data_IF_281916797133
#
_entry.id   IF_281916797133
#
_cell.length_a   1.000
_cell.length_b   1.000
_cell.length_c   1.000
_cell.angle_alpha   90.00
_cell.angle_beta   90.00
_cell.angle_gamma   90.00
#
_symmetry.space_group_name_H-M   'P 1'
#
loop_
_entity.id
_entity.type
_entity.pdbx_description
1 polymer ?
#
# COMPACT_ATOMS: atom_id res chain seq x y z
N UNK A 1 -41.46 -2.12 6.45
CA UNK A 1 -40.91 -1.29 5.51
C UNK A 1 -39.98 -0.36 6.82
N UNK A 2 -39.65 -0.76 7.85
CA UNK A 2 -38.57 -0.40 8.96
C UNK A 2 -37.32 -1.34 9.06
N UNK A 3 -37.36 -2.89 8.59
CA UNK A 3 -36.79 -3.88 7.89
C UNK A 3 -36.02 -3.42 6.90
N UNK A 4 -36.43 -3.19 5.83
CA UNK A 4 -35.43 -1.93 5.21
C UNK A 4 -35.01 -1.11 4.96
N UNK A 5 -35.42 -0.18 5.43
CA UNK A 5 -34.54 1.25 6.01
C UNK A 5 -33.78 0.86 6.19
N UNK A 6 -34.08 -0.32 7.77
CA UNK A 6 -32.68 -0.11 8.43
C UNK A 6 -31.25 -1.06 8.01
N UNK A 7 -31.71 -1.91 6.82
CA UNK A 7 -31.03 -2.67 6.12
C UNK A 7 -30.32 -1.44 4.68
N UNK A 8 -30.75 -0.67 4.20
CA UNK A 8 -29.75 0.31 3.67
C UNK A 8 -28.90 1.17 4.33
N UNK A 9 -29.53 1.57 5.71
CA UNK A 9 -28.60 2.27 6.48
C UNK A 9 -27.19 1.66 7.26
N UNK A 10 -27.51 0.47 7.45
CA UNK A 10 -26.30 -0.30 7.66
C UNK A 10 -25.54 -0.66 6.52
N UNK A 11 -25.95 -0.78 5.45
CA UNK A 11 -25.46 -0.81 4.20
C UNK A 11 -24.37 0.37 3.78
N UNK A 12 -25.24 1.81 3.75
CA UNK A 12 -24.36 2.90 3.70
C UNK A 12 -23.28 3.13 5.04
N UNK A 13 -23.67 2.76 5.97
CA UNK A 13 -23.01 2.76 7.21
C UNK A 13 -21.33 1.89 6.77
N UNK A 14 -21.38 0.86 6.65
CA UNK A 14 -20.62 -0.22 6.01
C UNK A 14 -19.90 0.43 4.58
N UNK A 15 -20.49 1.11 4.43
CA UNK A 15 -19.74 1.37 2.71
C UNK A 15 -18.54 2.72 2.77
N UNK A 16 -19.40 3.66 3.47
CA UNK A 16 -18.40 4.49 4.04
C UNK A 16 -17.53 4.36 5.17
N UNK A 17 -17.30 3.17 5.94
CA UNK A 17 -16.41 2.34 6.38
C UNK A 17 -15.50 2.48 5.42
N UNK A 18 -15.92 1.45 4.59
CA UNK A 18 -14.76 1.03 3.43
C UNK A 18 -14.06 2.02 2.83
N UNK A 19 -14.80 2.79 2.65
CA UNK A 19 -14.39 3.87 1.43
C UNK A 19 -13.26 4.67 2.47
N UNK A 20 -13.33 5.34 3.33
CA UNK A 20 -12.83 5.52 4.50
C UNK A 20 -11.23 4.85 4.95
N UNK A 21 -11.37 3.30 5.02
CA UNK A 21 -10.18 2.33 5.15
C UNK A 21 -9.38 2.51 3.29
N UNK A 22 -10.07 2.42 2.09
CA UNK A 22 -9.66 2.33 0.88
C UNK A 22 -9.23 3.74 1.02
N UNK A 23 -9.57 4.60 1.26
CA UNK A 23 -8.78 6.39 1.33
C UNK A 23 -7.25 6.33 1.66
N UNK A 24 -7.13 5.33 3.18
CA UNK A 24 -6.15 5.62 4.07
C UNK A 24 -4.98 4.66 3.67
N UNK A 25 -5.34 3.55 2.87
CA UNK A 25 -4.82 2.54 1.74
C UNK A 25 -3.93 3.10 0.37
N UNK A 26 -4.76 3.97 -0.02
CA UNK A 26 -4.48 4.50 -1.05
C UNK A 26 -3.40 5.42 -0.53
N UNK A 27 -3.56 6.27 0.50
CA UNK A 27 -2.60 7.67 0.68
C UNK A 27 -1.28 6.66 1.58
N UNK A 28 -1.42 5.94 1.68
CA UNK A 28 -0.17 5.26 2.71
C UNK A 28 0.71 4.36 1.27
N UNK A 29 0.08 3.77 -0.03
CA UNK A 29 0.34 3.51 -1.06
C UNK A 29 0.67 4.44 -1.79
N UNK A 30 0.31 5.67 -1.38
CA UNK A 30 1.28 7.22 -2.75
C UNK A 30 2.20 7.32 -1.92
N UNK A 31 2.00 7.78 -0.66
CA UNK A 31 3.71 8.47 0.08
C UNK A 31 4.82 7.53 0.36
N UNK A 32 4.62 6.06 0.53
CA UNK A 32 5.62 5.19 1.03
C UNK A 32 6.43 5.39 -0.52
N UNK A 33 6.01 5.22 -1.86
CA UNK A 33 7.11 4.96 -3.56
C UNK A 33 7.33 6.56 -3.47
N UNK A 34 6.64 7.87 -3.12
CA UNK A 34 7.21 9.10 -3.16
C UNK A 34 8.21 9.35 -2.35
N UNK A 35 8.02 9.09 -0.85
CA UNK A 35 9.31 9.54 -0.66
C UNK A 35 10.56 8.71 -0.93
N UNK A 36 10.40 7.11 -1.10
CA UNK A 36 11.55 6.52 -1.73
C UNK A 36 12.38 7.26 -2.84
N UNK A 37 11.19 7.30 -4.02
CA UNK A 37 11.64 7.96 -5.31
C UNK A 37 12.43 9.28 -5.49
N UNK A 38 12.03 10.31 -4.14
CA UNK A 38 12.18 11.09 -3.61
C UNK A 38 14.08 11.23 -3.50
N UNK A 39 13.73 10.03 -2.84
CA UNK A 39 15.10 10.24 -2.28
C UNK A 39 16.40 9.76 -2.86
N UNK A 40 16.05 8.63 -3.78
CA UNK A 40 16.79 8.35 -4.87
C UNK A 40 16.97 9.58 -6.08
N UNK A 41 15.97 10.39 -6.55
CA UNK A 41 16.28 11.44 -7.50
C UNK A 41 17.04 12.46 -6.74
N UNK A 42 17.36 12.90 -5.31
CA UNK A 42 18.09 14.02 -4.20
C UNK A 42 19.30 13.48 -4.98
N UNK A 43 19.83 11.50 -4.80
CA UNK A 43 21.31 11.38 -4.96
C UNK A 43 21.54 11.51 -6.46
N UNK A 44 20.85 11.03 -7.33
CA UNK A 44 21.02 11.16 -8.70
C UNK A 44 21.85 12.70 -8.74
N UNK A 45 20.99 13.66 -8.23
CA UNK A 45 20.59 14.91 -8.60
C UNK A 45 22.03 15.70 -8.27
N UNK A 46 22.29 15.19 -7.06
CA UNK A 46 23.36 15.49 -6.20
C UNK A 46 24.62 14.49 -5.70
N UNK A 47 24.86 14.28 -6.65
CA UNK A 47 26.20 12.88 -6.87
C UNK A 47 27.32 13.51 -6.54
N UNK A 48 27.91 14.69 -6.10
CA UNK A 48 29.44 15.30 -5.77
C UNK A 48 30.10 14.64 -4.63
N UNK A 49 29.26 13.75 -3.88
CA UNK A 49 30.03 13.00 -2.27
C UNK A 49 30.69 12.05 -2.37
N UNK A 50 32.08 11.49 -3.46
CA UNK A 50 32.59 10.40 -3.15
C UNK A 50 33.36 10.10 -1.70
N UNK A 51 32.21 9.65 -0.51
CA UNK A 51 32.48 9.31 0.77
C UNK A 51 31.76 7.83 0.43
N UNK A 52 32.61 6.87 1.23
CA UNK A 52 32.00 5.45 1.25
C UNK A 52 30.65 5.84 2.05
N UNK A 53 30.43 6.53 3.10
CA UNK A 53 29.02 6.63 3.71
C UNK A 53 28.04 7.10 2.93
N UNK A 54 28.00 7.73 2.23
CA UNK A 54 27.00 8.46 1.09
C UNK A 54 26.87 7.32 -0.07
N UNK A 55 28.21 6.21 -0.21
CA UNK A 55 27.69 5.38 -1.53
C UNK A 55 27.19 4.43 -0.43
N UNK A 56 27.15 3.97 0.63
CA UNK A 56 26.43 2.85 1.32
C UNK A 56 24.89 3.36 1.31
N UNK A 57 25.15 4.80 1.66
CA UNK A 57 23.47 5.14 2.03
C UNK A 57 22.64 5.09 0.52
N UNK A 58 23.61 5.18 -0.74
CA UNK A 58 22.60 5.24 -1.97
C UNK A 58 22.34 3.83 -2.12
N UNK A 59 23.29 3.01 -2.34
CA UNK A 59 23.24 1.42 -1.92
C UNK A 59 21.70 0.84 -1.20
N UNK A 60 21.70 1.20 -0.28
CA UNK A 60 20.37 0.83 0.78
C UNK A 60 19.10 1.66 0.02
N UNK A 61 19.66 2.54 -0.75
CA UNK A 61 18.25 3.36 -1.07
C UNK A 61 17.60 3.05 -2.36
N UNK A 62 18.54 2.52 -3.07
CA UNK A 62 18.40 1.46 -4.44
C UNK A 62 17.69 0.41 -4.21
N UNK A 63 18.49 -0.17 -2.94
CA UNK A 63 17.68 -1.93 -2.90
C UNK A 63 16.56 -1.52 -2.39
N UNK A 64 16.48 -0.54 -1.21
CA UNK A 64 14.83 -0.25 -0.78
C UNK A 64 13.89 -0.29 -2.13
N UNK A 65 14.46 0.47 -2.77
CA UNK A 65 13.18 0.89 -4.41
C UNK A 65 12.60 -0.49 -5.03
N UNK A 66 13.87 -1.72 -4.53
CA UNK A 66 13.27 -2.57 -5.53
C UNK A 66 12.06 -3.43 -4.82
N UNK A 67 11.88 -3.43 -3.30
CA UNK A 67 11.16 -3.66 -2.14
C UNK A 67 9.88 -3.03 -2.56
N UNK A 68 9.49 -1.90 -3.46
CA UNK A 68 8.20 -1.16 -3.57
C UNK A 68 7.22 -1.91 -4.17
N UNK A 69 7.46 -2.94 -4.81
CA UNK A 69 6.55 -3.48 -5.61
C UNK A 69 5.85 -4.85 -4.83
N UNK A 70 6.71 -5.20 -4.17
CA UNK A 70 6.94 -6.35 -2.86
C UNK A 70 5.67 -5.77 -1.49
N UNK A 71 5.69 -4.41 -1.26
CA UNK A 71 4.76 -3.95 0.02
C UNK A 71 3.78 -3.60 -0.76
N UNK A 72 3.91 -2.74 -1.84
CA UNK A 72 2.19 -2.72 -2.31
C UNK A 72 1.11 -3.69 -2.36
N UNK A 73 1.70 -4.40 -2.20
CA UNK A 73 0.33 -5.60 -2.34
C UNK A 73 0.49 -6.27 -0.67
N UNK A 74 1.48 -6.44 -0.13
CA UNK A 74 1.52 -6.68 1.41
C UNK A 74 0.48 -5.13 1.88
N UNK A 75 0.45 -4.60 1.88
CA UNK A 75 0.16 -3.66 2.49
C UNK A 75 -2.24 -3.32 2.20
N UNK A 76 -1.93 -3.89 0.53
CA UNK A 76 -3.22 -4.26 0.17
C UNK A 76 -3.93 -4.85 1.49
N UNK A 77 -3.01 -6.45 1.48
CA UNK A 77 -3.77 -7.60 2.16
C UNK A 77 -3.91 -7.27 3.61
N UNK A 78 -3.10 -6.36 3.94
CA UNK A 78 -3.15 -6.36 5.78
C UNK A 78 -3.96 -4.98 6.01
N UNK A 79 -4.36 -4.21 5.17
CA UNK A 79 -5.25 -3.12 5.40
C UNK A 79 -6.21 -2.96 4.66
N UNK A 80 -6.70 -3.76 3.81
CA UNK A 80 -8.02 -3.66 3.30
C UNK A 80 -8.54 -5.72 3.47
N UNK A 81 -9.76 -5.22 4.30
CA UNK A 81 -9.98 -6.85 4.60
C UNK A 81 -10.66 -7.58 3.49
N UNK A 82 -11.44 -7.02 3.09
CA UNK A 82 -12.50 -7.58 1.24
C UNK A 82 -11.49 -8.10 0.88
N UNK A 83 -10.26 -7.08 0.34
CA UNK A 83 -9.20 -7.74 -0.80
C UNK A 83 -8.16 -9.01 -0.08
N UNK A 84 -8.44 -8.96 1.07
CA UNK A 84 -7.35 -10.14 1.75
C UNK A 84 -8.59 -11.46 1.72
N UNK A 85 -9.73 -11.59 1.72
CA UNK A 85 -10.51 -12.21 1.52
C UNK A 85 -10.66 -12.48 0.10
N UNK A 86 -10.83 -11.82 -0.83
CA UNK A 86 -10.61 -11.90 -2.04
C UNK A 86 -9.44 -13.05 -2.36
N UNK A 87 -7.99 -12.90 -1.78
CA UNK A 87 -7.16 -13.61 -2.93
C UNK A 87 -7.06 -14.76 -1.45
N UNK A 88 -7.59 -14.61 0.28
CA UNK A 88 -7.32 -16.22 0.41
C UNK A 88 -8.36 -17.06 -0.01
N UNK A 89 -9.79 -16.18 0.14
CA UNK A 89 -10.71 -17.34 -0.49
C UNK A 89 -10.67 -17.91 -1.70
N UNK A 90 -10.00 -17.48 -2.64
CA UNK A 90 -9.55 -17.91 -4.26
C UNK A 90 -8.92 -18.98 -4.34
N UNK A 91 -7.84 -19.00 -3.06
CA UNK A 91 -6.97 -20.05 -2.97
C UNK A 91 -8.10 -21.62 -2.45
N UNK A 92 -9.41 -21.38 -1.65
CA UNK A 92 -10.54 -22.50 -1.55
C UNK A 92 -11.22 -22.68 -2.46
N UNK A 93 -11.58 -22.19 -3.60
CA UNK A 93 -12.40 -22.30 -4.36
C UNK A 93 -12.02 -23.05 -5.50
N UNK A 94 -10.83 -22.89 -5.80
CA UNK A 94 -10.12 -23.91 -6.65
C UNK A 94 -8.77 -25.21 -5.92
N UNK A 95 -9.35 -25.79 -5.47
CA UNK A 95 -8.48 -27.00 -5.25
C UNK A 95 -7.91 -27.69 -6.48
N UNK A 96 -6.57 -27.77 -6.39
CA UNK A 96 -6.08 -28.45 -8.04
C UNK A 96 -5.99 -29.69 -7.86
#
# INVERSE_FOLDING_TARGET
MVRYVNLNTNLDGNLKRLNKLLTKVLIILAVVPFINQTGNLFFAIFPKTNNNTTNIIRILFFISSHFIPVFNPIICILANTPYRNAIFNRAQTHPQ
#
